data_IF_396756353299
#
_entry.id   IF_396756353299
#
_cell.length_a   1.000
_cell.length_b   1.000
_cell.length_c   1.000
_cell.angle_alpha   90.00
_cell.angle_beta   90.00
_cell.angle_gamma   90.00
#
_symmetry.space_group_name_H-M   'P 1'
#
loop_
_entity.id
_entity.type
_entity.pdbx_description
1 polymer ?
#
# COMPACT_ATOMS: atom_id res chain seq x y z
N UNK A 1 2.07 -2.46 -10.79
CA UNK A 1 1.24 -1.18 -11.36
C UNK A 1 0.35 -0.99 -13.18
N UNK A 2 -0.21 -0.45 -13.62
CA UNK A 2 -0.38 -0.04 -14.98
C UNK A 2 0.43 0.98 -14.83
N UNK A 3 0.81 1.13 -16.39
CA UNK A 3 1.64 2.36 -16.84
C UNK A 3 0.77 3.58 -16.74
N UNK A 4 1.53 4.42 -16.20
CA UNK A 4 1.37 5.77 -15.63
C UNK A 4 0.28 5.74 -14.46
N UNK A 5 0.34 4.71 -13.43
CA UNK A 5 -0.18 5.38 -12.13
C UNK A 5 0.75 5.69 -11.04
N UNK A 6 1.27 6.61 -11.35
CA UNK A 6 2.19 6.81 -10.54
C UNK A 6 1.89 8.26 -9.51
N UNK A 7 1.05 9.02 -10.18
CA UNK A 7 0.75 9.75 -9.38
C UNK A 7 -0.76 9.50 -8.45
N UNK A 8 -1.51 8.04 -8.72
CA UNK A 8 -2.00 7.62 -7.77
C UNK A 8 -1.63 7.06 -6.87
N UNK A 9 -0.83 6.28 -7.21
CA UNK A 9 0.11 5.42 -6.06
C UNK A 9 1.20 6.55 -5.16
N UNK A 10 1.45 7.79 -5.41
CA UNK A 10 1.83 9.00 -4.46
C UNK A 10 0.61 8.97 -3.64
N UNK A 11 -0.49 9.55 -4.29
CA UNK A 11 -1.43 9.87 -3.50
C UNK A 11 -2.00 9.12 -2.34
N UNK A 12 -2.29 7.58 -2.75
CA UNK A 12 -1.82 6.68 -1.87
C UNK A 12 -1.11 6.42 -0.76
N UNK A 13 0.09 6.10 -1.10
CA UNK A 13 0.91 5.77 -0.53
C UNK A 13 1.83 6.87 0.41
N UNK A 14 2.12 8.08 -0.18
CA UNK A 14 2.37 9.24 0.48
C UNK A 14 1.46 9.83 1.03
N UNK A 15 0.10 10.39 0.73
CA UNK A 15 -0.99 11.17 1.41
C UNK A 15 -1.47 10.56 2.45
N UNK A 16 -1.85 9.08 1.54
CA UNK A 16 -2.95 8.31 2.74
C UNK A 16 -2.19 7.25 3.91
N UNK A 17 -0.92 6.68 3.10
CA UNK A 17 -0.36 5.82 4.18
C UNK A 17 0.81 6.59 4.66
N UNK A 18 1.26 7.36 4.71
CA UNK A 18 2.37 8.32 5.24
C UNK A 18 3.44 7.64 5.16
N UNK A 19 4.02 7.23 3.59
CA UNK A 19 5.08 6.75 3.52
C UNK A 19 5.70 7.83 2.63
N UNK A 20 7.13 7.42 2.53
CA UNK A 20 7.80 8.54 1.83
C UNK A 20 8.66 8.52 0.39
N UNK A 21 8.15 8.83 -0.65
CA UNK A 21 8.58 8.58 -2.09
C UNK A 21 9.83 8.39 -1.88
N UNK A 22 10.86 7.65 -1.98
CA UNK A 22 12.04 7.58 -2.29
C UNK A 22 12.54 7.13 -3.88
N UNK A 23 14.13 8.20 -4.11
CA UNK A 23 14.41 7.67 -5.37
C UNK A 23 14.61 6.57 -5.80
N UNK A 24 14.61 5.72 -7.16
CA UNK A 24 14.85 4.42 -7.54
C UNK A 24 16.36 4.88 -8.19
N UNK A 25 17.02 3.71 -8.15
CA UNK A 25 18.58 4.02 -8.83
C UNK A 25 18.32 4.49 -10.54
N UNK A 26 19.44 5.19 -10.98
CA UNK A 26 19.17 5.30 -12.05
C UNK A 26 18.59 4.42 -12.97
N UNK A 27 19.74 3.43 -13.09
CA UNK A 27 19.73 2.16 -13.75
C UNK A 27 17.43 1.77 -13.67
N UNK A 28 17.14 1.46 -12.88
CA UNK A 28 15.57 1.37 -12.72
C UNK A 28 14.56 2.44 -12.92
N UNK A 29 14.86 3.50 -12.70
CA UNK A 29 14.01 4.57 -13.21
C UNK A 29 13.55 4.88 -14.69
N UNK A 30 13.91 4.25 -15.28
CA UNK A 30 13.80 4.39 -16.95
C UNK A 30 12.50 3.02 -17.07
N UNK A 31 12.10 2.45 -15.84
CA UNK A 31 11.06 1.20 -16.19
C UNK A 31 9.71 1.96 -15.84
N UNK A 32 9.59 3.04 -15.15
CA UNK A 32 8.38 3.51 -14.74
C UNK A 32 8.57 2.91 -13.26
N UNK A 33 6.91 3.54 -12.52
CA UNK A 33 6.92 3.37 -11.17
C UNK A 33 7.98 4.04 -10.19
N UNK A 34 7.25 4.11 -8.56
CA UNK A 34 7.75 4.26 -7.61
C UNK A 34 7.77 3.39 -6.87
N UNK A 35 8.88 4.10 -5.37
CA UNK A 35 9.45 3.28 -4.48
C UNK A 35 8.72 4.34 -3.25
N UNK A 36 8.40 3.61 -2.29
CA UNK A 36 7.87 4.56 -1.05
C UNK A 36 8.62 3.57 -0.16
N UNK A 37 9.13 4.12 1.24
CA UNK A 37 9.49 4.01 2.71
C UNK A 37 9.01 4.54 3.88
N UNK A 38 8.63 3.22 4.64
CA UNK A 38 8.47 3.72 6.19
C UNK A 38 9.01 2.99 7.42
N UNK A 39 9.91 3.33 8.12
CA UNK A 39 11.26 3.17 8.70
C UNK A 39 12.00 1.80 8.07
N UNK A 40 11.88 0.88 8.18
CA UNK A 40 12.82 -0.40 7.60
C UNK A 40 12.18 -0.71 6.83
N UNK A 41 10.86 -0.59 6.02
CA UNK A 41 10.25 -1.33 4.88
C UNK A 41 10.43 -0.64 3.91
N UNK A 42 10.57 -1.22 2.51
CA UNK A 42 10.13 -0.56 1.45
C UNK A 42 9.02 -1.06 0.62
N UNK A 43 8.05 -0.51 -0.09
CA UNK A 43 6.86 -0.89 -1.01
C UNK A 43 7.13 -0.30 -2.28
N UNK A 44 7.78 -1.68 -3.24
CA UNK A 44 8.34 -0.77 -4.81
C UNK A 44 7.36 -1.56 -5.39
N UNK A 45 6.59 -0.58 -6.27
CA UNK A 45 5.64 -0.51 -7.53
C UNK A 45 6.12 -0.45 -8.60
N UNK A 46 6.53 -1.63 -9.44
CA UNK A 46 6.74 -1.48 -10.56
C UNK A 46 5.66 -0.97 -11.83
N UNK A 47 5.99 -0.71 -12.72
CA UNK A 47 5.31 -0.96 -14.01
C UNK A 47 5.04 -1.94 -14.60
N UNK A 48 4.10 -2.66 -15.11
CA UNK A 48 3.55 -3.96 -15.69
C UNK A 48 2.27 -3.53 -16.96
N UNK A 49 2.97 -3.70 -17.96
CA UNK A 49 2.19 -3.29 -19.35
C UNK A 49 0.31 -4.18 -19.28
N UNK A 50 0.35 -5.76 -19.11
CA UNK A 50 -0.32 -6.54 -18.39
C UNK A 50 -0.99 -6.76 -16.88
N UNK A 51 -0.89 -5.45 -16.03
CA UNK A 51 -1.39 -5.45 -14.66
C UNK A 51 -2.17 -6.11 -14.17
N UNK A 52 -1.96 -7.04 -13.62
CA UNK A 52 -3.02 -7.71 -12.74
C UNK A 52 -2.98 -7.85 -11.38
N UNK A 53 -4.08 -7.32 -10.60
CA UNK A 53 -3.73 -7.23 -9.11
C UNK A 53 -3.73 -8.53 -8.54
N UNK A 54 -2.87 -8.57 -7.59
CA UNK A 54 -2.47 -9.07 -6.00
C UNK A 54 -3.71 -9.56 -5.98
N UNK A 55 -4.65 -10.10 -5.95
CA UNK A 55 -6.15 -10.36 -4.88
C UNK A 55 -6.13 -11.14 -3.56
N UNK A 56 -5.18 -12.15 -3.11
CA UNK A 56 -4.66 -12.87 -2.33
C UNK A 56 -3.42 -12.78 -1.93
N UNK A 57 -2.64 -12.95 -2.39
CA UNK A 57 -0.67 -12.73 -1.97
C UNK A 57 -0.70 -11.24 -1.62
N UNK A 58 -0.13 -10.75 -0.78
CA UNK A 58 -0.17 -9.44 -0.34
C UNK A 58 1.00 -9.60 1.28
N UNK A 59 1.70 -8.22 1.32
CA UNK A 59 2.59 -7.42 2.48
C UNK A 59 1.27 -7.35 2.91
N UNK A 60 1.81 -7.58 4.27
CA UNK A 60 0.78 -7.12 5.94
C UNK A 60 2.27 -6.32 6.21
N UNK A 61 1.65 -4.92 6.92
CA UNK A 61 2.17 -4.11 7.41
C UNK A 61 1.78 -3.48 8.97
N UNK A 62 2.66 -3.80 9.37
CA UNK A 62 2.60 -3.62 11.24
C UNK A 62 2.16 -1.62 11.13
N UNK A 63 0.95 -1.39 11.88
CA UNK A 63 0.80 -0.09 11.84
C UNK A 63 1.10 0.10 13.20
N UNK A 64 1.85 1.36 13.83
CA UNK A 64 1.70 1.83 15.27
C UNK A 64 0.40 2.59 15.45
N UNK A 65 0.21 3.36 14.92
CA UNK A 65 -0.65 4.57 15.02
C UNK A 65 -2.49 3.42 13.95
N UNK A 66 -2.62 2.32 14.15
CA UNK A 66 -3.57 1.81 13.28
C UNK A 66 -5.44 2.40 13.42
N UNK A 67 -5.51 2.63 15.03
CA UNK A 67 -6.84 3.41 14.65
C UNK A 67 -6.71 4.63 13.96
N UNK A 68 -6.16 5.64 14.05
CA UNK A 68 -5.67 6.43 13.28
C UNK A 68 -5.99 6.57 11.62
N UNK A 69 -5.28 5.65 11.40
CA UNK A 69 -5.14 4.99 9.88
C UNK A 69 -6.11 5.04 9.22
N UNK A 70 -6.41 4.06 10.07
CA UNK A 70 -8.13 3.13 9.69
C UNK A 70 -9.33 4.20 9.90
N UNK A 71 -9.27 5.25 10.43
CA UNK A 71 -10.06 6.05 10.61
C UNK A 71 -9.83 7.36 9.48
N UNK A 72 -8.81 7.50 9.15
CA UNK A 72 -8.24 8.06 7.75
C UNK A 72 -8.63 7.67 6.71
N UNK A 73 -8.46 6.35 6.30
CA UNK A 73 -8.80 5.27 5.48
C UNK A 73 -10.16 5.08 5.08
N UNK A 74 -11.13 5.40 6.09
CA UNK A 74 -12.38 5.04 5.60
C UNK A 74 -13.28 6.48 5.35
N UNK A 75 -12.67 8.09 5.92
CA UNK A 75 -12.94 8.82 5.76
C UNK A 75 -12.66 9.09 4.17
N UNK A 76 -11.40 8.64 3.62
CA UNK A 76 -11.63 8.50 2.19
C UNK A 76 -12.31 7.94 1.14
N UNK A 77 -13.07 7.17 1.76
CA UNK A 77 -14.37 6.39 1.13
C UNK A 77 -13.55 4.93 0.90
N UNK A 78 -12.46 4.77 1.15
CA UNK A 78 -11.87 3.01 0.79
C UNK A 78 -12.18 2.06 1.67
N UNK A 79 -13.10 0.89 1.26
CA UNK A 79 -13.56 -0.49 1.88
C UNK A 79 -11.89 -0.63 2.86
N UNK A 80 -13.00 -1.25 4.56
CA UNK A 80 -12.14 -2.21 5.30
C UNK A 80 -12.07 -2.99 5.36
N UNK A 81 -11.82 -4.34 5.51
CA UNK A 81 -12.40 -6.06 5.31
C UNK A 81 -11.68 -6.46 6.86
N UNK A 82 -12.35 -6.19 7.80
CA UNK A 82 -11.96 -6.76 9.38
C UNK A 82 -11.41 -8.06 9.15
N UNK A 83 -10.74 -8.46 9.31
CA UNK A 83 -9.92 -10.14 9.85
C UNK A 83 -9.73 -10.70 10.90
N UNK A 84 -10.82 -11.69 11.40
CA UNK A 84 -10.98 -12.16 12.79
C UNK A 84 -10.14 -13.38 12.99
N UNK A 85 -9.66 -14.12 11.95
CA UNK A 85 -9.30 -15.66 12.10
C UNK A 85 -8.13 -15.69 12.09
N UNK A 86 -7.32 -14.52 13.14
CA UNK A 86 -6.31 -15.10 14.09
C UNK A 86 -6.67 -14.04 15.43
N UNK A 87 -6.88 -14.63 16.21
CA UNK A 87 -6.81 -14.44 17.66
C UNK A 87 -5.94 -13.36 18.20
N UNK A 88 -6.90 -12.30 19.30
CA UNK A 88 -5.56 -11.13 19.85
C UNK A 88 -4.57 -10.42 18.41
N UNK A 89 -5.12 -10.60 17.25
CA UNK A 89 -4.60 -9.69 16.16
C UNK A 89 -5.43 -8.73 15.77
N UNK A 90 -5.34 -7.43 15.82
CA UNK A 90 -5.96 -6.64 15.20
C UNK A 90 -5.64 -6.17 13.59
N UNK A 91 -6.20 -6.53 12.52
CA UNK A 91 -6.08 -6.48 11.33
C UNK A 91 -7.23 -6.13 10.36
N UNK A 92 -6.93 -5.70 9.28
CA UNK A 92 -8.14 -5.16 8.00
C UNK A 92 -7.18 -6.01 6.98
N UNK A 93 -7.59 -6.16 5.74
CA UNK A 93 -7.41 -5.48 4.01
C UNK A 93 -7.83 -4.47 3.94
N UNK A 94 -6.98 -4.14 3.05
CA UNK A 94 -7.31 -2.74 2.18
C UNK A 94 -6.59 -2.99 0.51
N UNK A 95 -7.02 -2.18 0.08
CA UNK A 95 -7.37 -2.29 -1.22
C UNK A 95 -6.02 -1.16 -2.06
N UNK A 96 -4.94 -1.14 -2.54
CA UNK A 96 -4.31 -0.48 -2.91
C UNK A 96 -5.01 0.05 -4.74
N UNK A 97 -4.88 1.39 -4.83
CA UNK A 97 -5.75 1.76 -6.07
C UNK A 97 -5.76 1.49 -7.74
N UNK A 98 -4.91 0.36 -7.51
CA UNK A 98 -4.47 -0.93 -8.86
C UNK A 98 -5.59 -2.16 -7.77
N UNK A 99 -6.42 -2.24 -7.18
CA UNK A 99 -6.75 -3.18 -6.45
C UNK A 99 -6.01 -4.60 -5.72
N UNK A 100 -4.58 -4.01 -5.56
CA UNK A 100 -3.86 -5.34 -4.94
C UNK A 100 -4.20 -5.44 -3.44
N UNK A 101 -4.71 -6.29 -3.18
CA UNK A 101 -4.74 -6.27 -1.30
C UNK A 101 -3.00 -6.22 -0.53
N UNK A 102 -3.35 -5.31 0.49
CA UNK A 102 -2.58 -4.83 1.26
C UNK A 102 -3.14 -5.48 3.02
N UNK A 103 -2.55 -5.77 3.75
CA UNK A 103 -3.15 -6.48 4.92
C UNK A 103 -2.12 -5.27 6.06
N UNK A 104 -3.09 -4.74 6.84
CA UNK A 104 -2.56 -3.38 7.85
C UNK A 104 -3.11 -4.47 9.09
N UNK A 105 -2.17 -4.62 9.94
CA UNK A 105 -2.16 -5.25 11.30
C UNK A 105 -1.73 -4.03 12.64
N UNK A 106 -2.04 -3.91 13.57
CA UNK A 106 -2.42 -3.23 14.69
C UNK A 106 -1.22 -3.50 15.48
N UNK A 107 0.02 -2.55 15.71
CA UNK A 107 0.96 -3.04 16.64
C UNK A 107 2.60 -2.01 16.59
#
# INVERSE_FOLDING_TARGET
MPSGGEETARRFFVDLLDMTEIAKPPELAKRGGCWFASAKVQVHLGVENDFRAAKKAHPALRCRNYASLLARIRTQGIETIEAEDIPGVRRCHIFDPFGNRIELVAG
#
